data_IF_696891440731
#
_entry.id   IF_696891440731
#
_cell.length_a   1.000
_cell.length_b   1.000
_cell.length_c   1.000
_cell.angle_alpha   90.00
_cell.angle_beta   90.00
_cell.angle_gamma   90.00
#
_symmetry.space_group_name_H-M   'P 1'
#
loop_
_entity.id
_entity.type
_entity.pdbx_description
1 polymer ?
#
# COMPACT_ATOMS: atom_id res chain seq x y z
N UNK A 1 33.60 35.13 43.64
CA UNK A 1 33.93 33.97 42.94
C UNK A 1 33.00 32.80 43.26
N UNK A 2 31.71 33.16 42.25
CA UNK A 2 30.31 32.89 42.90
C UNK A 2 29.94 32.44 41.33
N UNK A 3 29.69 30.89 40.87
CA UNK A 3 28.80 30.31 39.91
C UNK A 3 29.31 29.14 39.55
N UNK A 4 28.34 27.87 40.29
CA UNK A 4 28.43 26.76 39.68
C UNK A 4 27.17 26.01 39.85
N UNK A 5 25.81 26.45 39.36
CA UNK A 5 24.81 25.81 39.18
C UNK A 5 24.39 25.20 38.39
N UNK A 6 24.01 23.71 38.30
CA UNK A 6 22.97 23.17 37.32
C UNK A 6 23.67 22.35 36.13
N UNK A 7 23.60 21.03 36.29
CA UNK A 7 23.48 19.62 35.65
C UNK A 7 22.59 18.43 35.99
N UNK A 8 21.62 18.54 35.73
CA UNK A 8 20.67 17.36 36.17
C UNK A 8 20.12 17.48 35.63
N UNK A 9 19.05 18.53 34.62
CA UNK A 9 18.04 18.69 33.82
C UNK A 9 18.09 18.37 32.22
N UNK A 10 19.42 17.95 32.15
CA UNK A 10 20.05 17.73 30.63
C UNK A 10 20.07 16.05 30.27
N UNK A 11 20.40 15.33 31.77
CA UNK A 11 20.39 13.76 31.27
C UNK A 11 18.57 13.15 31.42
N UNK A 12 17.79 13.62 31.85
CA UNK A 12 16.19 13.33 31.69
C UNK A 12 15.82 13.24 30.06
N UNK A 13 16.51 14.42 29.54
CA UNK A 13 16.05 14.44 28.02
C UNK A 13 16.19 13.60 26.87
N UNK A 14 17.21 12.72 27.21
CA UNK A 14 17.59 11.54 26.38
C UNK A 14 16.83 10.08 26.95
N UNK A 15 16.50 10.19 27.88
CA UNK A 15 15.82 9.00 28.07
C UNK A 15 14.37 8.84 27.30
N UNK A 16 13.92 10.19 27.27
CA UNK A 16 12.49 9.86 26.54
C UNK A 16 12.47 9.75 24.66
N UNK A 17 13.79 9.53 24.20
CA UNK A 17 13.35 9.64 22.81
C UNK A 17 13.52 7.72 22.58
N UNK A 18 14.25 7.23 23.12
CA UNK A 18 14.66 5.73 23.02
C UNK A 18 13.06 4.83 23.56
N UNK A 19 12.18 5.30 24.20
CA UNK A 19 10.76 4.62 23.88
C UNK A 19 9.81 5.14 22.54
N UNK A 20 10.06 5.81 21.79
CA UNK A 20 9.45 5.41 20.51
C UNK A 20 9.65 4.32 19.59
N UNK A 21 10.77 4.28 19.67
CA UNK A 21 11.72 3.05 18.40
C UNK A 21 11.46 2.01 19.05
N UNK A 22 11.27 1.42 20.55
CA UNK A 22 10.85 0.36 20.77
C UNK A 22 8.91 0.17 20.54
N UNK A 23 8.22 0.65 20.47
CA UNK A 23 6.95 1.06 20.30
C UNK A 23 6.70 0.61 18.94
N UNK A 24 7.26 1.17 17.86
CA UNK A 24 7.21 0.50 16.61
C UNK A 24 7.54 -0.99 16.30
N UNK A 25 8.22 -1.54 16.83
CA UNK A 25 9.34 -3.04 16.74
C UNK A 25 7.69 -3.96 17.75
N UNK A 26 6.70 -3.07 18.33
CA UNK A 26 6.29 -4.10 19.60
C UNK A 26 4.79 -4.21 18.91
N UNK A 27 4.24 -3.02 17.82
CA UNK A 27 3.00 -3.16 17.47
C UNK A 27 2.60 -4.57 16.72
N UNK A 28 3.37 -5.24 16.20
CA UNK A 28 3.43 -6.48 14.81
C UNK A 28 2.71 -7.67 15.59
N UNK A 29 2.62 -8.07 17.12
CA UNK A 29 2.22 -9.26 17.06
C UNK A 29 0.70 -9.29 17.50
N UNK A 30 -0.31 -8.11 17.86
CA UNK A 30 -1.65 -8.24 18.01
C UNK A 30 -2.60 -8.35 17.00
N UNK A 31 -2.90 -9.72 16.68
CA UNK A 31 -4.35 -10.15 16.12
C UNK A 31 -5.52 -9.00 15.10
N UNK A 32 -4.39 -8.47 14.18
CA UNK A 32 -5.39 -7.67 13.21
C UNK A 32 -5.15 -9.03 11.88
N UNK A 33 -6.51 -9.14 11.20
CA UNK A 33 -6.61 -9.90 9.62
C UNK A 33 -5.49 -9.47 9.28
N UNK A 34 -4.14 -10.05 8.89
CA UNK A 34 -2.98 -9.54 8.63
C UNK A 34 -3.19 -9.26 6.87
N UNK A 35 -3.62 -7.68 6.91
CA UNK A 35 -3.29 -6.81 5.89
C UNK A 35 -2.02 -6.53 6.27
N UNK A 36 -1.84 -6.25 4.54
CA UNK A 36 -0.43 -6.29 3.93
C UNK A 36 -0.09 -4.70 4.64
N UNK A 37 1.32 -4.19 4.50
CA UNK A 37 1.93 -3.36 4.84
C UNK A 37 2.02 -2.78 3.71
N UNK A 38 1.93 -1.36 3.36
CA UNK A 38 2.70 -0.56 2.45
C UNK A 38 3.30 0.34 2.77
N UNK A 39 4.83 0.67 2.17
CA UNK A 39 5.56 1.51 2.48
C UNK A 39 5.93 2.23 0.73
N UNK A 40 6.09 4.06 0.86
CA UNK A 40 6.99 4.23 -0.31
C UNK A 40 8.35 4.06 0.18
N UNK A 41 9.20 4.83 -0.91
CA UNK A 41 10.53 4.47 -0.83
C UNK A 41 11.43 4.96 -0.02
N UNK A 42 10.80 6.21 0.88
CA UNK A 42 11.50 6.75 1.56
C UNK A 42 11.42 5.80 3.31
N UNK A 43 10.37 5.91 3.50
CA UNK A 43 9.74 5.16 4.22
C UNK A 43 10.39 3.60 4.86
N UNK A 44 10.59 2.70 3.40
CA UNK A 44 11.13 1.21 3.36
C UNK A 44 12.78 2.00 4.05
N UNK A 45 12.98 2.85 3.18
CA UNK A 45 14.51 3.29 3.92
C UNK A 45 15.11 3.48 5.02
N UNK A 46 14.09 4.05 6.19
CA UNK A 46 14.15 4.50 7.31
C UNK A 46 13.33 3.05 7.92
N UNK A 47 12.90 2.46 7.34
CA UNK A 47 12.60 1.02 8.36
C UNK A 47 14.14 -0.10 7.79
N UNK A 48 14.29 -0.37 6.80
CA UNK A 48 15.56 -0.95 6.51
C UNK A 48 16.48 -1.10 7.61
N UNK A 49 17.32 0.67 7.43
CA UNK A 49 18.13 0.87 8.41
C UNK A 49 18.18 1.10 9.51
N UNK A 50 16.86 1.00 10.26
CA UNK A 50 16.62 0.77 11.75
C UNK A 50 16.46 -0.70 12.25
N UNK A 51 15.87 -1.49 11.36
CA UNK A 51 15.89 -3.14 11.51
C UNK A 51 16.76 -3.75 10.50
N UNK A 52 18.12 -3.24 11.08
CA UNK A 52 19.25 -3.89 10.02
C UNK A 52 19.79 -4.86 11.59
N UNK A 53 19.28 -5.12 12.08
CA UNK A 53 19.99 -6.64 13.64
C UNK A 53 18.94 -7.66 14.15
N UNK A 54 17.60 -7.36 12.98
CA UNK A 54 16.70 -8.73 13.54
C UNK A 54 16.16 -9.23 12.19
N UNK A 55 15.82 -10.40 12.75
CA UNK A 55 15.65 -11.16 11.64
C UNK A 55 14.02 -10.58 10.92
N UNK A 56 14.26 -11.03 9.50
CA UNK A 56 12.99 -10.28 8.75
C UNK A 56 12.20 -11.32 8.29
N UNK A 57 11.01 -11.29 7.85
CA UNK A 57 10.47 -12.58 7.47
C UNK A 57 10.89 -12.61 5.76
N UNK A 58 11.64 -13.26 5.23
CA UNK A 58 12.34 -13.73 4.03
C UNK A 58 11.28 -13.57 3.38
N UNK A 59 9.65 -13.83 3.24
CA UNK A 59 8.49 -14.42 2.55
C UNK A 59 7.43 -12.88 2.92
N UNK A 60 7.34 -12.32 1.40
CA UNK A 60 6.20 -11.51 1.28
C UNK A 60 6.51 -9.88 1.05
N UNK A 61 7.63 -9.37 0.88
CA UNK A 61 8.25 -8.51 0.20
C UNK A 61 8.49 -8.16 -0.79
N UNK A 62 7.73 -7.12 -1.30
CA UNK A 62 7.84 -6.70 -2.81
C UNK A 62 7.76 -5.45 -2.97
N UNK A 63 8.81 -4.91 -4.31
CA UNK A 63 9.05 -3.50 -4.72
C UNK A 63 7.99 -3.61 -6.00
N UNK A 64 7.32 -2.62 -5.84
CA UNK A 64 6.70 -2.49 -7.36
C UNK A 64 6.99 -1.30 -8.00
N UNK A 65 7.63 -1.21 -9.14
CA UNK A 65 8.17 -0.12 -9.70
C UNK A 65 7.68 0.32 -10.87
N UNK A 66 6.93 1.63 -11.05
CA UNK A 66 6.28 2.10 -12.22
C UNK A 66 7.75 1.89 -13.71
N UNK A 67 7.01 1.54 -14.14
CA UNK A 67 7.43 1.58 -15.99
C UNK A 67 6.80 2.21 -17.00
N UNK A 68 7.48 2.55 -18.13
CA UNK A 68 6.53 2.81 -19.38
C UNK A 68 5.59 2.16 -19.72
N UNK A 69 5.51 0.81 -19.65
CA UNK A 69 4.70 -0.60 -20.37
C UNK A 69 3.93 -1.04 -19.52
N UNK A 70 4.00 -1.36 -17.67
CA UNK A 70 3.51 -1.33 -17.05
C UNK A 70 4.54 -1.36 -15.61
N UNK A 71 4.24 -2.20 -14.76
CA UNK A 71 4.48 -1.99 -13.45
C UNK A 71 5.62 -3.25 -13.36
N UNK A 72 7.39 -3.33 -13.01
CA UNK A 72 8.23 -4.05 -12.42
C UNK A 72 7.67 -4.77 -11.07
N UNK A 73 7.45 -5.82 -11.03
CA UNK A 73 7.33 -6.24 -9.45
C UNK A 73 8.44 -7.30 -9.17
N UNK A 74 9.33 -7.00 -8.05
CA UNK A 74 10.48 -7.59 -7.61
C UNK A 74 10.27 -8.19 -5.82
N UNK A 75 10.48 -9.66 -5.94
CA UNK A 75 10.87 -9.63 -4.29
C UNK A 75 11.98 -8.81 -3.74
N UNK A 76 11.94 -8.09 -2.67
CA UNK A 76 13.32 -7.58 -1.96
C UNK A 76 13.67 -8.40 -0.78
N UNK A 77 14.35 -8.15 -0.43
CA UNK A 77 15.34 -8.14 1.13
C UNK A 77 15.28 -6.95 1.75
N UNK A 78 15.24 -7.02 2.73
CA UNK A 78 15.70 -5.61 3.42
C UNK A 78 16.92 -5.38 3.23
N UNK A 79 18.02 -6.85 3.31
CA UNK A 79 18.87 -6.08 3.65
C UNK A 79 19.71 -5.90 2.08
N UNK A 80 19.42 -5.75 1.18
CA UNK A 80 19.49 -5.42 -0.41
C UNK A 80 19.59 -3.45 -0.31
N UNK A 81 20.67 -3.53 0.14
CA UNK A 81 21.02 -1.66 0.29
C UNK A 81 21.04 -1.40 -1.00
N UNK A 82 20.43 -1.47 -2.46
CA UNK A 82 20.23 -1.26 -3.38
C UNK A 82 19.80 0.14 -3.46
N UNK A 83 20.12 0.95 -4.60
CA UNK A 83 19.00 2.64 -4.67
C UNK A 83 17.87 1.99 -4.86
N UNK A 84 17.20 2.64 -4.14
CA UNK A 84 15.46 2.60 -4.04
C UNK A 84 15.23 4.01 -5.10
N UNK A 85 14.39 3.40 -5.86
CA UNK A 85 14.08 5.10 -7.25
C UNK A 85 12.55 5.54 -6.10
N UNK A 86 12.78 6.46 -6.54
CA UNK A 86 12.06 7.66 -5.36
C UNK A 86 10.61 6.78 -4.98
N UNK A 87 9.73 6.45 -6.52
CA UNK A 87 8.43 6.25 -6.70
C UNK A 87 8.31 4.91 -7.03
N UNK A 88 9.18 4.11 -6.45
CA UNK A 88 8.90 2.96 -5.97
C UNK A 88 7.64 2.99 -4.22
N UNK A 89 7.08 1.60 -4.81
CA UNK A 89 6.15 1.12 -3.40
C UNK A 89 6.88 -0.44 -3.09
N UNK A 90 6.78 -0.53 -1.76
CA UNK A 90 6.81 -1.49 -0.80
C UNK A 90 5.90 -2.32 -0.24
N UNK A 91 5.81 -3.41 -0.33
CA UNK A 91 4.39 -4.56 0.52
C UNK A 91 4.99 -5.50 1.00
N UNK A 92 4.39 -5.67 2.03
CA UNK A 92 4.84 -6.68 2.86
C UNK A 92 3.47 -7.56 2.69
N UNK A 93 3.10 -8.75 2.15
CA UNK A 93 1.92 -9.21 2.06
C UNK A 93 2.06 -10.92 2.80
N UNK A 94 1.70 -11.08 3.78
CA UNK A 94 1.52 -12.05 4.64
C UNK A 94 0.92 -12.93 3.87
N UNK A 95 1.48 -14.22 4.17
CA UNK A 95 0.86 -16.00 2.67
C UNK A 95 0.44 -15.05 1.21
N UNK A 96 0.91 -14.24 0.98
CA UNK A 96 0.90 -13.95 -0.42
C UNK A 96 2.32 -13.75 -1.05
N UNK A 97 2.25 -14.20 -2.32
CA UNK A 97 3.16 -14.64 -3.23
C UNK A 97 2.65 -13.51 -4.59
N UNK A 98 3.57 -12.48 -4.85
CA UNK A 98 3.44 -11.82 -6.48
C UNK A 98 3.93 -12.28 -6.85
N UNK A 99 3.96 -12.13 -8.43
CA UNK A 99 4.74 -12.74 -9.54
C UNK A 99 5.36 -11.67 -10.22
N UNK A 100 6.48 -11.86 -9.94
CA UNK A 100 7.56 -11.16 -10.43
C UNK A 100 8.11 -11.13 -11.29
N UNK A 101 8.49 -9.90 -12.14
CA UNK A 101 8.67 -9.24 -13.48
C UNK A 101 7.84 -8.21 -13.89
N UNK A 102 8.28 -8.08 -15.09
CA UNK A 102 6.82 -7.02 -15.64
C UNK A 102 5.93 -7.51 -16.02
N UNK A 103 4.97 -6.23 -15.28
CA UNK A 103 3.54 -6.58 -15.22
C UNK A 103 3.02 -5.83 -16.40
N UNK A 104 2.36 -6.30 -17.70
CA UNK A 104 1.67 -5.37 -18.13
C UNK A 104 0.48 -4.62 -17.17
N UNK A 105 0.33 -3.23 -17.78
CA UNK A 105 -0.25 -2.27 -16.65
C UNK A 105 -1.00 -1.24 -17.18
N UNK A 106 -2.56 -0.86 -16.68
CA UNK A 106 -3.38 0.01 -17.08
C UNK A 106 -2.80 1.37 -16.38
N UNK A 107 -1.83 2.21 -16.76
CA UNK A 107 -1.83 3.84 -15.72
C UNK A 107 -2.60 4.87 -16.80
N UNK A 108 -2.47 5.49 -16.09
CA UNK A 108 -2.83 6.97 -16.27
C UNK A 108 -4.40 7.06 -17.50
N UNK A 109 -5.53 5.93 -17.60
CA UNK A 109 -6.36 5.60 -18.37
C UNK A 109 -7.11 7.02 -17.81
N UNK A 110 -7.78 7.98 -18.58
CA UNK A 110 -8.19 9.54 -18.03
C UNK A 110 -9.23 8.99 -17.20
N UNK A 111 -10.18 7.94 -17.52
CA UNK A 111 -11.23 6.83 -16.84
C UNK A 111 -11.23 6.61 -15.51
N UNK A 112 -10.04 6.39 -15.38
CA UNK A 112 -9.56 5.59 -13.90
C UNK A 112 -8.71 6.73 -13.19
N UNK A 113 -8.03 7.49 -13.81
CA UNK A 113 -7.56 8.89 -12.69
C UNK A 113 -8.90 10.02 -12.55
N UNK A 114 -9.66 10.02 -12.76
CA UNK A 114 -10.74 11.20 -12.88
C UNK A 114 -12.55 10.15 -12.70
N UNK A 115 -12.66 8.95 -12.26
CA UNK A 115 -13.71 7.66 -12.26
C UNK A 115 -15.26 8.42 -11.67
N UNK A 116 -15.63 8.44 -13.21
CA UNK A 116 -17.05 9.36 -12.83
C UNK A 116 -18.07 8.88 -11.91
N UNK A 117 -18.60 9.33 -11.04
CA UNK A 117 -19.06 8.40 -10.02
C UNK A 117 -20.86 7.99 -10.47
N UNK A 118 -20.91 6.69 -9.80
CA UNK A 118 -22.14 6.14 -10.24
C UNK A 118 -22.21 5.36 -11.99
N UNK A 119 -21.05 5.41 -12.39
CA UNK A 119 -20.76 5.22 -13.91
C UNK A 119 -19.94 4.18 -13.93
N UNK A 120 -20.72 2.82 -14.81
CA UNK A 120 -19.70 1.57 -14.58
C UNK A 120 -18.83 1.83 -16.37
N UNK A 121 -17.42 1.00 -15.60
CA UNK A 121 -16.59 1.41 -16.77
C UNK A 121 -15.67 0.19 -17.17
N UNK A 122 -16.25 -0.65 -18.28
CA UNK A 122 -15.82 -1.66 -18.95
C UNK A 122 -14.32 -1.39 -19.51
N UNK A 123 -13.77 -2.21 -18.87
CA UNK A 123 -12.51 -2.91 -19.34
C UNK A 123 -11.76 -4.07 -19.85
N UNK A 124 -10.50 -4.33 -19.86
CA UNK A 124 -9.69 -5.43 -20.22
C UNK A 124 -8.30 -5.65 -19.38
N UNK A 125 -8.02 -6.81 -19.08
CA UNK A 125 -6.51 -6.60 -18.56
C UNK A 125 -5.97 -7.99 -19.31
N UNK A 126 -5.20 -8.06 -20.27
CA UNK A 126 -4.52 -9.16 -21.32
C UNK A 126 -6.02 -9.88 -21.88
N UNK A 127 -6.33 -10.97 -21.68
CA UNK A 127 -7.98 -11.87 -21.87
C UNK A 127 -9.22 -11.29 -21.22
N UNK A 128 -8.67 -10.99 -20.20
CA UNK A 128 -9.27 -10.88 -18.80
C UNK A 128 -10.56 -9.58 -18.67
N UNK A 129 -11.46 -9.20 -18.60
CA UNK A 129 -12.38 -8.42 -18.90
C UNK A 129 -12.85 -8.17 -17.47
N UNK A 130 -13.44 -6.91 -16.56
CA UNK A 130 -13.55 -6.24 -15.93
C UNK A 130 -14.77 -4.93 -15.93
N UNK A 131 -15.08 -5.32 -14.88
CA UNK A 131 -15.96 -3.64 -14.26
C UNK A 131 -15.24 -3.09 -13.46
N UNK A 132 -15.27 -1.57 -13.38
CA UNK A 132 -15.30 -0.77 -12.20
C UNK A 132 -16.55 0.46 -12.34
N UNK A 133 -16.71 0.98 -10.94
CA UNK A 133 -17.86 1.73 -10.51
C UNK A 133 -17.40 2.14 -9.50
N UNK A 134 -17.09 3.44 -9.44
CA UNK A 134 -16.94 4.23 -8.27
C UNK A 134 -18.03 5.28 -7.60
N UNK A 135 -18.52 5.03 -6.51
CA UNK A 135 -19.86 5.71 -5.92
C UNK A 135 -19.63 6.02 -4.94
N UNK A 136 -20.19 7.44 -4.67
CA UNK A 136 -19.79 8.05 -2.97
C UNK A 136 -21.87 7.33 -2.81
N UNK A 137 -21.30 6.99 -1.61
CA UNK A 137 -22.11 6.02 -0.31
C UNK A 137 -22.47 6.80 1.20
N UNK A 138 -23.39 6.59 2.03
CA UNK A 138 -23.55 7.39 2.98
C UNK A 138 -22.24 7.07 3.93
N UNK A 139 -21.00 5.47 3.44
CA UNK A 139 -20.54 5.38 4.56
C UNK A 139 -18.94 6.04 3.85
N UNK A 140 -18.81 6.28 2.72
CA UNK A 140 -17.85 6.71 2.21
C UNK A 140 -17.63 6.49 0.51
N UNK A 141 -16.72 6.60 0.16
CA UNK A 141 -16.31 6.31 -1.21
C UNK A 141 -16.38 4.86 -1.62
N UNK A 142 -17.47 4.45 -2.61
CA UNK A 142 -17.14 2.74 -2.61
C UNK A 142 -16.71 2.36 -4.05
N UNK A 143 -15.91 1.32 -4.24
CA UNK A 143 -15.19 1.09 -5.20
C UNK A 143 -16.05 -0.46 -5.97
N UNK A 144 -16.89 -0.55 -6.60
CA UNK A 144 -17.73 -2.07 -6.56
C UNK A 144 -16.64 -2.23 -8.49
N UNK A 145 -16.28 -3.25 -8.21
CA UNK A 145 -15.53 -3.92 -9.37
C UNK A 145 -15.93 -5.61 -9.58
N UNK A 146 -16.70 -5.36 -11.09
CA UNK A 146 -16.97 -6.87 -11.59
C UNK A 146 -15.99 -7.36 -12.24
N UNK A 147 -16.15 -8.85 -12.18
CA UNK A 147 -15.18 -9.95 -13.21
C UNK A 147 -15.61 -11.06 -12.62
N UNK A 148 -15.62 -11.86 -13.40
CA UNK A 148 -16.34 -13.31 -13.50
C UNK A 148 -17.63 -13.60 -13.14
N UNK A 149 -18.32 -12.52 -13.77
CA UNK A 149 -19.71 -12.60 -13.02
C UNK A 149 -20.19 -12.23 -11.54
N UNK A 150 -19.48 -12.00 -10.89
CA UNK A 150 -19.29 -11.22 -9.42
C UNK A 150 -18.94 -9.80 -9.41
N UNK A 151 -19.50 -9.65 -8.39
CA UNK A 151 -18.88 -8.23 -7.87
C UNK A 151 -18.47 -7.89 -6.41
N UNK A 152 -17.13 -7.07 -6.59
CA UNK A 152 -15.95 -7.22 -5.16
C UNK A 152 -16.47 -5.79 -4.96
N UNK A 153 -16.74 -5.48 -3.37
CA UNK A 153 -16.88 -3.84 -3.37
C UNK A 153 -15.61 -3.75 -2.42
N UNK A 154 -15.37 -2.46 -2.28
CA UNK A 154 -14.52 -1.87 -1.51
C UNK A 154 -14.74 -0.18 -1.16
N UNK A 155 -14.97 -0.17 0.39
CA UNK A 155 -15.04 1.11 1.07
C UNK A 155 -13.68 1.66 1.56
N UNK A 156 -13.08 3.02 0.51
CA UNK A 156 -11.70 3.33 0.82
C UNK A 156 -11.53 4.40 1.25
N UNK A 157 -12.43 5.29 1.04
CA UNK A 157 -12.52 6.52 1.42
C UNK A 157 -13.70 7.59 2.42
N UNK A 158 -13.29 8.36 3.14
CA UNK A 158 -14.90 8.96 3.52
C UNK A 158 -15.34 9.52 2.19
N UNK A 159 -16.52 10.12 2.65
CA UNK A 159 -17.55 11.10 1.83
C UNK A 159 -17.02 11.82 1.46
N UNK A 160 -17.10 12.54 0.10
CA UNK A 160 -16.30 13.68 -0.26
C UNK A 160 -15.13 13.77 -0.71
N UNK A 161 -14.04 12.24 -0.27
CA UNK A 161 -12.89 12.55 -1.01
C UNK A 161 -12.60 12.02 -2.42
N UNK A 162 -11.31 12.84 -3.27
CA UNK A 162 -11.16 12.34 -4.23
C UNK A 162 -10.21 11.30 -3.81
N UNK A 163 -10.67 10.92 -5.05
CA UNK A 163 -9.65 9.26 -5.47
C UNK A 163 -9.67 8.99 -6.77
N UNK A 164 -8.32 8.11 -7.31
CA UNK A 164 -7.69 7.80 -8.61
C UNK A 164 -7.20 6.30 -8.91
N UNK A 165 -7.46 5.29 -9.51
CA UNK A 165 -6.92 4.32 -9.59
C UNK A 165 -5.30 4.51 -10.60
N UNK A 166 -4.40 4.23 -10.17
CA UNK A 166 -3.40 4.87 -10.32
C UNK A 166 -2.60 3.79 -11.32
N UNK A 167 -3.31 2.56 -11.02
CA UNK A 167 -2.42 1.13 -11.39
C UNK A 167 -3.29 0.19 -11.81
N UNK A 168 -3.63 -0.78 -12.62
CA UNK A 168 -4.03 -1.72 -12.78
C UNK A 168 -3.05 -2.93 -13.30
N UNK A 169 -3.17 -4.24 -12.81
CA UNK A 169 -2.38 -4.91 -13.37
C UNK A 169 -2.64 -6.18 -12.64
N UNK A 170 -2.34 -7.38 -13.26
CA UNK A 170 -2.19 -8.85 -12.62
C UNK A 170 -1.37 -9.13 -12.25
N UNK A 171 -0.97 -8.80 -10.54
CA UNK A 171 0.17 -8.61 -9.59
C UNK A 171 0.72 -10.19 -9.02
N UNK A 172 -0.42 -10.76 -9.22
CA UNK A 172 -0.30 -12.21 -8.43
C UNK A 172 0.00 -13.25 -9.25
N UNK A 173 -0.70 -13.18 -10.31
CA UNK A 173 -0.80 -13.76 -11.56
C UNK A 173 -1.45 -14.89 -11.74
N UNK A 174 -2.94 -14.36 -11.19
CA UNK A 174 -3.99 -14.97 -11.11
C UNK A 174 -4.84 -14.80 -12.55
N UNK A 175 -4.60 -13.56 -13.25
CA UNK A 175 -5.04 -13.21 -14.17
C UNK A 175 -6.54 -12.80 -14.18
N UNK A 176 -6.76 -11.91 -13.13
CA UNK A 176 -7.80 -11.12 -12.40
C UNK A 176 -6.68 -9.93 -12.30
N UNK A 177 -7.70 -8.30 -12.47
CA UNK A 177 -7.14 -6.96 -12.24
C UNK A 177 -6.81 -7.22 -10.89
N UNK A 178 -5.67 -6.24 -10.67
CA UNK A 178 -5.42 -6.26 -9.05
C UNK A 178 -4.89 -4.37 -9.14
N UNK A 179 -5.29 -3.51 -7.93
CA UNK A 179 -5.83 -2.33 -8.38
C UNK A 179 -4.43 -1.53 -6.98
N UNK A 180 -3.66 -0.25 -7.83
CA UNK A 180 -3.33 0.56 -6.83
C UNK A 180 -4.19 1.78 -6.72
N UNK A 181 -5.07 1.96 -5.66
CA UNK A 181 -6.06 3.70 -5.39
C UNK A 181 -4.95 4.56 -4.56
N UNK A 182 -5.18 5.58 -5.23
CA UNK A 182 -4.42 6.92 -4.48
C UNK A 182 -6.10 7.42 -4.05
N UNK A 183 -6.10 7.80 -2.41
CA UNK A 183 -6.85 8.62 -2.08
C UNK A 183 -6.37 9.76 -1.78
N UNK A 184 -7.33 10.87 -1.21
CA UNK A 184 -6.77 12.20 -0.33
C UNK A 184 -5.36 11.96 0.87
N UNK A 185 -4.83 12.56 0.66
CA UNK A 185 -3.53 12.95 1.64
C UNK A 185 -2.20 12.27 1.41
N UNK A 186 -2.47 11.36 0.05
CA UNK A 186 -1.19 10.27 -0.60
C UNK A 186 -1.74 9.03 0.27
N UNK A 187 -2.68 9.09 0.69
CA UNK A 187 -2.86 7.20 1.20
C UNK A 187 -3.24 6.52 -0.33
N UNK A 188 -2.61 5.22 -0.30
CA UNK A 188 -2.41 4.31 -1.60
C UNK A 188 -2.89 3.27 -0.73
N UNK A 189 -3.99 2.36 -1.60
CA UNK A 189 -4.39 1.15 -1.45
C UNK A 189 -4.12 0.02 -2.08
N UNK A 190 -3.44 -1.24 -1.80
CA UNK A 190 -3.94 -2.16 -2.43
C UNK A 190 -5.06 -3.10 -2.81
N UNK A 191 -5.37 -3.51 -3.94
CA UNK A 191 -6.51 -4.32 -3.80
C UNK A 191 -6.10 -5.27 -4.37
N UNK A 192 -6.00 -6.68 -3.98
CA UNK A 192 -5.55 -7.87 -4.90
C UNK A 192 -7.06 -8.91 -5.06
N UNK A 193 -6.99 -9.00 -6.25
CA UNK A 193 -8.54 -9.59 -6.31
C UNK A 193 -8.21 -11.27 -6.03
N UNK A 194 -7.12 -11.56 -5.48
CA UNK A 194 -7.18 -13.27 -4.97
C UNK A 194 -7.61 -12.97 -3.79
N UNK A 195 -7.60 -12.00 -2.82
CA UNK A 195 -7.87 -12.02 -1.44
C UNK A 195 -9.48 -11.50 -1.07
N UNK A 196 -9.87 -10.98 -2.44
CA UNK A 196 -11.43 -10.61 -2.54
C UNK A 196 -12.56 -11.78 -2.41
N UNK A 197 -13.76 -11.60 -1.23
CA UNK A 197 -14.60 -12.58 -1.79
C UNK A 197 -15.72 -11.36 -2.18
N UNK A 198 -16.58 -12.28 -2.67
CA UNK A 198 -17.93 -11.82 -3.24
C UNK A 198 -18.51 -10.53 -2.30
N UNK A 199 -19.13 -9.13 -2.31
CA UNK A 199 -19.30 -8.53 -1.83
C UNK A 199 -17.96 -7.61 -1.06
N UNK A 200 -18.57 -7.04 0.07
CA UNK A 200 -17.51 -6.23 0.83
C UNK A 200 -16.40 -6.50 1.28
N UNK A 201 -15.00 -5.96 0.97
CA UNK A 201 -14.21 -6.48 1.53
C UNK A 201 -13.14 -5.39 2.16
N UNK A 202 -11.72 -5.68 2.59
CA UNK A 202 -11.04 -4.88 3.00
C UNK A 202 -9.96 -4.62 2.28
N UNK A 203 -8.90 -3.40 2.08
CA UNK A 203 -7.98 -3.52 1.02
C UNK A 203 -7.06 -4.46 1.60
N UNK A 204 -6.40 -5.13 0.70
CA UNK A 204 -4.83 -5.75 0.63
C UNK A 204 -4.16 -4.95 1.51
N UNK A 205 -3.80 -4.16 1.36
CA UNK A 205 -2.70 -3.38 1.87
C UNK A 205 -3.15 -2.38 2.11
N UNK A 206 -2.29 -0.92 2.62
CA UNK A 206 -2.45 0.25 2.59
C UNK A 206 -1.13 1.05 3.46
N UNK A 207 -1.02 2.33 2.96
CA UNK A 207 0.29 3.22 2.83
C UNK A 207 -0.78 4.48 3.36
N UNK A 208 -0.76 4.40 4.96
CA UNK A 208 -1.40 5.87 5.33
C UNK A 208 -0.84 7.00 4.55
N UNK A 209 -1.68 8.06 4.89
CA UNK A 209 -1.00 9.48 5.02
C UNK A 209 -0.02 10.02 5.58
N UNK A 210 1.38 10.33 5.21
CA UNK A 210 2.24 10.79 5.99
C UNK A 210 1.66 11.86 6.84
N UNK A 211 0.98 12.11 8.14
CA UNK A 211 0.60 13.43 8.84
C UNK A 211 2.15 14.45 8.45
N UNK A 212 0.95 15.89 7.96
CA UNK A 212 1.88 16.92 7.82
C UNK A 212 1.78 17.70 8.98
#
# INVERSE_FOLDING_TARGET
>A
MTSRTTTTRALARFALVAAAAVAAASLWAGSRPEQGLLLDAQTWQEEVTTASTGPWPADGWYRLEPRERGVDVRAVQPVEAGAVPANALFFRLPGTALKTGLRASYRHLEVLAQPRLGRDHELSLGTSRFSIRVEETPVGIEYAIGYGGQTYTYVLAPVGASTSVVDVADLDGDNRPDFLVEVEDNTTYLLLSTKAKPGMNLPTAELPAHGC
#
